data_IF_785390333857
#
_entry.id   IF_785390333857
#
_cell.length_a   1.000
_cell.length_b   1.000
_cell.length_c   1.000
_cell.angle_alpha   90.00
_cell.angle_beta   90.00
_cell.angle_gamma   90.00
#
_symmetry.space_group_name_H-M   'P 1'
#
loop_
_entity.id
_entity.type
_entity.pdbx_description
1 polymer ?
#
# COMPACT_ATOMS: atom_id res chain seq x y z
N UNK A 1 -13.64 12.47 1.22
CA UNK A 1 -13.60 11.41 2.38
C UNK A 1 -12.87 10.05 1.30
N UNK A 2 -12.24 9.00 2.16
CA UNK A 2 -11.46 7.99 1.43
C UNK A 2 -12.29 7.71 0.07
N UNK A 3 -13.55 7.41 0.56
CA UNK A 3 -15.05 6.77 -0.59
C UNK A 3 -14.81 7.43 -1.61
N UNK A 4 -14.85 8.67 -1.78
CA UNK A 4 -15.16 9.80 -2.59
C UNK A 4 -13.76 9.52 -3.56
N UNK A 5 -12.42 9.35 -2.92
CA UNK A 5 -11.49 9.59 -3.64
C UNK A 5 -10.80 7.94 -4.54
N UNK A 6 -12.16 6.90 -4.59
CA UNK A 6 -12.24 5.46 -5.01
C UNK A 6 -11.24 4.65 -4.44
N UNK A 7 -11.13 5.07 -2.99
CA UNK A 7 -10.51 3.76 -2.02
C UNK A 7 -12.05 2.78 -1.65
N UNK A 8 -11.32 1.36 -1.36
CA UNK A 8 -12.18 0.40 -0.38
C UNK A 8 -12.31 0.44 0.87
N UNK A 9 -13.23 1.36 1.62
CA UNK A 9 -13.26 1.30 3.03
C UNK A 9 -13.90 -0.18 3.54
N UNK A 10 -13.24 -0.27 4.59
CA UNK A 10 -13.26 -1.92 5.14
C UNK A 10 -13.62 -2.00 6.49
N UNK A 11 -14.35 -3.27 6.79
CA UNK A 11 -14.20 -3.50 8.46
C UNK A 11 -12.96 -3.61 9.01
N UNK A 12 -12.53 -3.67 10.48
CA UNK A 12 -11.76 -3.69 11.18
C UNK A 12 -10.96 -4.91 11.14
N UNK A 13 -9.89 -4.88 10.60
CA UNK A 13 -8.78 -6.21 10.59
C UNK A 13 -7.92 -6.50 9.68
N UNK A 14 -7.15 -7.45 9.84
CA UNK A 14 -5.91 -7.67 9.18
C UNK A 14 -5.32 -7.72 7.87
N UNK A 15 -7.05 -7.49 6.73
CA UNK A 15 -6.56 -7.05 5.62
C UNK A 15 -5.56 -8.05 4.90
N UNK A 16 -4.92 -7.68 3.88
CA UNK A 16 -3.91 -7.69 3.10
C UNK A 16 -2.63 -8.49 4.38
N UNK A 17 -2.86 -7.50 5.23
CA UNK A 17 -1.29 -7.81 6.13
C UNK A 17 -0.96 -9.43 6.22
N UNK A 18 -1.14 -10.50 5.77
CA UNK A 18 -0.88 -11.46 5.60
C UNK A 18 -1.66 -12.46 5.01
N UNK A 19 -2.22 -12.00 4.29
CA UNK A 19 -2.30 -12.50 2.47
C UNK A 19 -3.20 -13.97 2.89
N UNK A 20 -4.07 -14.47 3.96
CA UNK A 20 -4.98 -15.39 4.10
C UNK A 20 -6.43 -15.53 3.49
N UNK A 21 -6.48 -14.55 3.29
CA UNK A 21 -7.55 -13.49 2.98
C UNK A 21 -7.52 -13.45 1.38
N UNK A 22 -8.90 -13.47 0.17
CA UNK A 22 -8.52 -12.44 -1.05
C UNK A 22 -8.27 -11.58 -1.07
N UNK A 23 -7.62 -10.66 -0.42
CA UNK A 23 -6.58 -9.29 -0.69
C UNK A 23 -5.30 -9.86 -0.33
N UNK A 24 -4.48 -9.93 -1.59
CA UNK A 24 -3.23 -10.24 -1.78
C UNK A 24 -2.67 -9.82 -2.91
N UNK A 25 -1.21 -9.68 -3.50
CA UNK A 25 -0.97 -9.30 -4.30
C UNK A 25 -0.54 -10.33 -5.29
N UNK A 26 -0.26 -10.43 -6.35
CA UNK A 26 -0.46 -10.73 -7.45
C UNK A 26 1.50 -11.12 -7.60
N UNK A 27 2.04 -11.78 -8.61
CA UNK A 27 3.76 -11.71 -8.54
C UNK A 27 3.93 -10.67 -9.35
N UNK A 28 5.15 -10.05 -9.69
CA UNK A 28 5.35 -8.70 -10.01
C UNK A 28 4.80 -7.58 -9.59
N UNK A 29 3.64 -7.89 -8.91
CA UNK A 29 2.53 -6.66 -8.21
C UNK A 29 3.83 -5.91 -6.96
N UNK A 30 4.23 -4.49 -7.25
CA UNK A 30 4.17 -3.69 -5.97
C UNK A 30 3.25 -2.78 -4.85
N UNK A 31 3.51 -3.03 -3.63
CA UNK A 31 2.39 -2.52 -2.92
C UNK A 31 3.29 -1.62 -2.01
N UNK A 32 3.22 -0.13 -1.97
CA UNK A 32 3.41 0.58 -0.39
C UNK A 32 2.04 0.40 0.64
N UNK A 33 2.89 0.06 1.93
CA UNK A 33 1.99 -0.98 3.10
C UNK A 33 2.49 -0.55 3.93
N UNK A 34 1.60 0.09 5.04
CA UNK A 34 1.35 0.91 6.08
C UNK A 34 1.44 -0.46 7.24
N UNK A 35 1.66 -1.69 6.91
CA UNK A 35 2.14 -3.14 7.89
C UNK A 35 3.61 -2.87 8.18
N UNK A 36 3.64 -3.36 9.22
CA UNK A 36 5.01 -3.54 10.06
C UNK A 36 6.03 -4.78 9.12
N UNK A 37 5.39 -5.52 8.24
CA UNK A 37 6.27 -6.64 7.65
C UNK A 37 6.31 -6.97 6.15
N UNK A 38 7.22 -7.14 5.69
CA UNK A 38 7.58 -7.81 4.06
C UNK A 38 8.47 -8.69 3.94
N UNK A 39 8.79 -9.94 4.13
CA UNK A 39 9.32 -10.99 3.84
C UNK A 39 8.73 -11.08 2.86
N UNK A 40 9.60 -11.67 2.05
CA UNK A 40 8.98 -12.56 0.73
C UNK A 40 7.78 -13.35 0.95
N UNK A 41 6.80 -13.45 -0.05
CA UNK A 41 5.23 -14.28 0.03
C UNK A 41 4.52 -13.77 1.08
N UNK A 42 5.08 -12.67 2.01
CA UNK A 42 3.96 -11.98 3.02
C UNK A 42 2.92 -11.53 2.60
N UNK A 43 2.58 -10.56 1.90
CA UNK A 43 1.45 -10.30 1.42
C UNK A 43 1.09 -10.69 -0.35
N UNK A 44 1.65 -11.63 -0.76
CA UNK A 44 1.07 -12.06 -2.13
C UNK A 44 2.65 -12.73 -2.52
N UNK A 45 2.54 -14.17 -3.27
CA UNK A 45 3.48 -14.85 -4.13
C UNK A 45 4.32 -14.16 -4.83
N UNK A 46 5.69 -13.81 -4.73
CA UNK A 46 6.02 -13.16 -5.97
C UNK A 46 5.62 -11.67 -6.32
N UNK A 47 4.92 -11.07 -4.92
CA UNK A 47 4.80 -9.73 -4.51
C UNK A 47 6.16 -8.67 -3.88
N UNK A 48 6.21 -7.82 -4.15
CA UNK A 48 7.10 -6.87 -3.49
C UNK A 48 6.24 -6.12 -2.48
N UNK A 49 6.54 -5.66 -1.12
CA UNK A 49 6.10 -5.02 0.08
C UNK A 49 7.18 -3.91 0.08
N UNK A 50 6.41 -2.57 0.49
CA UNK A 50 7.18 -1.35 1.01
C UNK A 50 6.80 -1.34 2.08
N UNK A 51 7.41 -1.37 3.36
CA UNK A 51 7.08 -0.77 4.07
C UNK A 51 7.30 1.12 4.50
N UNK A 52 5.69 1.55 4.67
CA UNK A 52 6.38 3.36 4.48
C UNK A 52 5.27 3.72 5.75
N UNK A 53 5.35 4.93 6.03
CA UNK A 53 4.18 6.04 6.45
C UNK A 53 2.73 5.84 5.89
N UNK A 54 1.80 6.54 6.85
CA UNK A 54 0.36 6.48 5.95
C UNK A 54 0.35 7.55 5.18
N UNK A 55 1.09 9.28 5.44
CA UNK A 55 1.74 10.07 4.46
C UNK A 55 2.07 9.63 3.60
N UNK A 56 3.17 8.71 3.60
CA UNK A 56 3.56 8.24 2.19
C UNK A 56 2.77 7.13 1.36
N UNK A 57 2.34 6.85 1.88
CA UNK A 57 1.32 5.58 1.44
C UNK A 57 0.23 6.08 0.74
N UNK A 58 -0.28 7.27 1.06
CA UNK A 58 -1.17 8.36 0.65
C UNK A 58 -0.54 8.95 -0.65
N UNK A 59 0.91 9.76 -0.61
CA UNK A 59 1.56 10.02 -1.89
C UNK A 59 1.77 9.29 -2.52
N UNK A 60 2.10 7.79 -2.98
CA UNK A 60 2.13 6.91 -3.67
C UNK A 60 0.80 6.64 -4.09
N UNK A 61 -0.33 6.45 -3.55
CA UNK A 61 -1.79 6.43 -4.02
C UNK A 61 -2.41 7.49 -5.10
N UNK A 62 -1.82 8.70 -4.01
CA UNK A 62 -2.24 9.80 -5.11
C UNK A 62 -1.22 10.16 -7.23
N UNK A 63 -0.28 9.49 -6.52
CA UNK A 63 1.18 9.89 -7.91
C UNK A 63 0.86 8.61 -8.55
N UNK A 64 0.31 7.33 -8.02
CA UNK A 64 0.44 6.07 -9.04
C UNK A 64 2.06 5.43 -8.92
N UNK A 65 2.84 6.38 -8.19
CA UNK A 65 4.53 5.59 -8.35
C UNK A 65 5.29 5.74 -6.37
N UNK A 66 6.00 5.34 -6.08
CA UNK A 66 6.64 5.71 -5.32
C UNK A 66 7.26 7.19 -5.23
N UNK A 67 6.64 7.89 -4.64
CA UNK A 67 7.69 9.45 -4.52
C UNK A 67 8.52 9.94 -3.30
N UNK A 68 8.91 11.01 -3.06
CA UNK A 68 9.13 11.54 -1.30
C UNK A 68 7.68 11.98 -1.30
N UNK A 69 7.47 12.04 -0.16
CA UNK A 69 5.97 12.59 0.59
C UNK A 69 5.93 13.91 0.37
N UNK A 70 7.41 14.45 0.61
CA UNK A 70 7.66 16.07 0.59
C UNK A 70 7.44 17.06 -0.53
N UNK A 71 7.47 15.68 -1.65
CA UNK A 71 7.29 16.54 -3.20
C UNK A 71 5.99 17.21 -3.30
N UNK A 72 4.82 16.29 -2.34
CA UNK A 72 3.51 16.95 -2.35
C UNK A 72 3.31 18.36 -2.05
N UNK A 73 4.35 18.33 -0.71
CA UNK A 73 3.92 20.02 -0.80
C UNK A 73 4.35 21.02 -0.99
N UNK A 74 5.81 20.28 -2.15
CA UNK A 74 6.51 21.21 -2.73
C UNK A 74 7.37 21.00 -3.72
N UNK A 75 6.36 20.60 -5.32
CA UNK A 75 6.28 20.19 -5.63
C UNK A 75 7.19 21.58 -6.61
N UNK A 76 8.24 20.24 -7.86
CA UNK A 76 9.67 21.47 -8.80
C UNK A 76 8.39 21.90 -9.35
#
# INVERSE_FOLDING_TARGET
>A
MFIEAGFEWREPGCSMCLAMNPDRLGSGEHCASTSNRNFEGRQGAGGRTHLVSPAMAAAAAVTGRFIDVRELRNPA
#
